data_IF_677368720598
#
_entry.id   IF_677368720598
#
_cell.length_a   1.000
_cell.length_b   1.000
_cell.length_c   1.000
_cell.angle_alpha   90.00
_cell.angle_beta   90.00
_cell.angle_gamma   90.00
#
_symmetry.space_group_name_H-M   'P 1'
#
loop_
_entity.id
_entity.type
_entity.pdbx_description
1 polymer ?
#
# COMPACT_ATOMS: atom_id res chain seq x y z
N UNK A 1 29.09 17.11 54.81
CA UNK A 1 28.67 15.89 54.50
C UNK A 1 29.05 14.83 53.18
N UNK A 2 29.47 14.77 52.02
CA UNK A 2 30.89 13.90 52.37
C UNK A 2 30.77 12.59 52.70
N UNK A 3 31.33 12.11 51.49
CA UNK A 3 31.84 10.13 50.91
C UNK A 3 30.64 9.62 50.51
N UNK A 4 30.96 9.15 49.32
CA UNK A 4 31.92 8.19 49.25
C UNK A 4 31.95 6.54 50.01
N UNK A 5 31.73 5.59 49.21
CA UNK A 5 32.48 4.48 49.59
C UNK A 5 31.19 3.22 49.78
N UNK A 6 31.33 2.99 49.00
CA UNK A 6 31.44 1.09 48.89
C UNK A 6 31.51 0.14 50.50
N UNK A 7 30.54 -0.92 50.85
CA UNK A 7 31.05 -1.82 51.25
C UNK A 7 30.49 -2.91 52.31
N UNK A 8 30.28 -4.06 51.73
CA UNK A 8 30.20 -4.99 53.03
C UNK A 8 29.57 -6.18 52.08
N UNK A 9 30.91 -7.67 52.30
CA UNK A 9 31.56 -8.29 53.21
C UNK A 9 31.98 -9.18 52.39
N UNK A 10 33.78 -9.75 52.33
CA UNK A 10 33.89 -10.50 53.46
C UNK A 10 33.56 -11.59 53.42
N UNK A 11 34.22 -12.69 52.59
CA UNK A 11 35.52 -12.72 53.55
C UNK A 11 36.19 -14.14 52.57
N UNK A 12 37.98 -13.80 52.82
CA UNK A 12 39.13 -14.85 52.11
C UNK A 12 38.94 -15.79 53.26
N UNK A 13 39.55 -17.06 52.35
CA UNK A 13 40.39 -18.06 52.83
C UNK A 13 41.33 -18.22 51.83
N UNK A 14 42.68 -17.84 52.23
CA UNK A 14 43.55 -18.58 51.56
C UNK A 14 43.86 -19.98 51.36
N UNK A 15 44.94 -20.60 50.87
CA UNK A 15 45.89 -21.78 51.15
C UNK A 15 46.31 -22.30 49.93
N UNK A 16 47.64 -23.00 49.30
CA UNK A 16 48.87 -22.93 49.62
C UNK A 16 49.53 -22.95 48.23
N UNK A 17 50.39 -21.71 48.21
CA UNK A 17 52.55 -22.48 47.48
C UNK A 17 52.39 -23.13 45.82
N UNK A 18 52.73 -22.45 45.08
CA UNK A 18 53.92 -22.43 44.42
C UNK A 18 54.34 -23.90 43.27
N UNK A 19 54.19 -24.38 42.40
CA UNK A 19 54.87 -24.05 41.24
C UNK A 19 54.45 -24.08 39.91
N UNK A 20 55.24 -23.48 38.63
CA UNK A 20 55.57 -23.68 37.40
C UNK A 20 54.58 -23.70 36.16
N UNK A 21 55.21 -22.89 35.32
CA UNK A 21 54.52 -22.59 33.44
C UNK A 21 53.66 -22.16 32.92
N UNK A 22 54.16 -21.68 32.06
CA UNK A 22 53.07 -20.99 31.05
C UNK A 22 52.14 -20.50 30.97
N UNK A 23 52.73 -18.56 31.00
CA UNK A 23 51.67 -17.36 30.55
C UNK A 23 51.80 -16.70 29.21
N UNK A 24 52.47 -17.50 27.90
CA UNK A 24 52.41 -17.42 27.00
C UNK A 24 51.56 -17.32 25.65
N UNK A 25 50.41 -18.26 26.05
CA UNK A 25 49.98 -19.00 25.32
C UNK A 25 48.14 -18.45 24.97
N UNK A 26 48.03 -17.71 26.46
CA UNK A 26 46.62 -17.41 26.31
C UNK A 26 46.26 -15.86 25.87
N UNK A 27 47.46 -15.08 25.84
CA UNK A 27 46.91 -14.00 25.13
C UNK A 27 46.94 -14.16 23.56
N UNK A 28 47.86 -14.75 23.25
CA UNK A 28 47.58 -14.65 22.17
C UNK A 28 46.04 -15.49 21.31
N UNK A 29 45.84 -16.27 22.32
CA UNK A 29 44.37 -16.91 21.37
C UNK A 29 43.05 -15.64 22.21
N UNK A 30 43.66 -15.26 22.66
CA UNK A 30 42.42 -13.98 23.17
C UNK A 30 42.32 -12.93 22.07
N UNK A 31 43.91 -12.40 21.42
CA UNK A 31 43.84 -11.74 20.56
C UNK A 31 43.48 -11.92 19.16
N UNK A 32 43.26 -13.02 18.62
CA UNK A 32 42.83 -13.88 17.47
C UNK A 32 41.30 -13.97 17.47
N UNK A 33 41.12 -14.12 18.93
CA UNK A 33 39.66 -14.09 18.84
C UNK A 33 38.71 -13.01 18.52
N UNK A 34 39.35 -11.93 19.03
CA UNK A 34 38.77 -10.79 19.49
C UNK A 34 38.73 -10.08 18.11
N UNK A 35 39.75 -10.27 16.69
CA UNK A 35 39.43 -9.92 15.45
C UNK A 35 38.50 -10.79 14.33
N UNK A 36 38.65 -12.28 14.59
CA UNK A 36 37.98 -13.04 13.80
C UNK A 36 36.50 -12.51 14.62
N UNK A 37 35.93 -12.19 15.73
CA UNK A 37 35.11 -11.85 16.39
C UNK A 37 34.56 -10.35 15.93
N UNK A 38 35.18 -9.37 14.83
CA UNK A 38 35.02 -8.13 14.50
C UNK A 38 34.17 -8.62 13.00
N UNK A 39 35.16 -9.56 12.39
CA UNK A 39 34.91 -9.80 10.71
C UNK A 39 33.58 -10.86 10.82
N UNK A 40 33.20 -11.49 11.86
CA UNK A 40 32.27 -12.31 11.36
C UNK A 40 31.09 -10.80 11.48
N UNK A 41 30.81 -9.92 12.78
CA UNK A 41 29.95 -8.94 12.80
C UNK A 41 29.86 -7.95 12.00
N UNK A 42 31.28 -7.71 11.21
CA UNK A 42 31.08 -7.24 9.64
C UNK A 42 30.44 -8.09 8.88
N UNK A 43 30.70 -9.57 8.60
CA UNK A 43 30.42 -9.98 7.45
C UNK A 43 28.38 -10.35 7.77
N UNK A 44 28.05 -10.84 9.07
CA UNK A 44 26.52 -10.62 9.26
C UNK A 44 25.65 -8.93 8.85
N UNK A 45 26.64 -7.94 9.34
CA UNK A 45 25.74 -6.97 8.58
C UNK A 45 25.80 -6.82 7.23
N UNK A 46 27.10 -7.14 6.73
CA UNK A 46 27.04 -6.85 4.95
C UNK A 46 26.17 -8.05 4.53
N UNK A 47 26.10 -9.38 5.09
CA UNK A 47 25.25 -10.51 4.88
C UNK A 47 23.51 -10.21 5.01
N UNK A 48 23.16 -8.91 6.25
CA UNK A 48 21.77 -8.65 6.56
C UNK A 48 21.32 -7.28 5.40
N UNK A 49 22.38 -6.53 5.27
CA UNK A 49 22.10 -5.59 4.14
C UNK A 49 22.04 -5.82 2.66
N UNK A 50 22.68 -6.78 2.33
CA UNK A 50 22.23 -7.85 1.23
C UNK A 50 21.29 -8.28 0.98
N UNK A 51 20.62 -8.88 1.69
CA UNK A 51 19.58 -10.37 2.44
C UNK A 51 18.51 -8.54 2.31
N UNK A 52 18.27 -7.87 3.20
CA UNK A 52 17.19 -6.84 3.04
C UNK A 52 17.18 -6.06 1.58
N UNK A 53 18.50 -6.29 0.59
CA UNK A 53 18.68 -5.26 -0.73
C UNK A 53 17.57 -6.76 -1.96
N UNK A 54 17.88 -8.08 -1.69
CA UNK A 54 17.48 -8.53 -1.98
C UNK A 54 15.43 -9.21 -1.47
N UNK A 55 15.17 -8.88 -0.45
CA UNK A 55 14.17 -9.13 0.04
C UNK A 55 13.07 -8.07 -0.10
N UNK A 56 13.63 -6.60 -0.14
CA UNK A 56 12.56 -5.88 -0.26
C UNK A 56 12.09 -6.35 -1.89
N UNK A 57 11.29 -6.81 -2.58
CA UNK A 57 10.48 -5.97 -3.41
C UNK A 57 11.06 -4.75 -3.91
N UNK A 58 11.46 -4.71 -4.98
CA UNK A 58 11.61 -3.22 -5.42
C UNK A 58 10.09 -2.58 -5.75
N UNK A 59 10.11 -1.58 -5.02
CA UNK A 59 8.68 -1.15 -4.65
C UNK A 59 9.15 -0.33 -6.30
N UNK A 60 8.25 -0.60 -7.44
CA UNK A 60 8.23 -0.17 -8.11
C UNK A 60 7.39 1.37 -7.61
N UNK A 61 8.90 2.55 -8.06
CA UNK A 61 7.98 4.05 -7.54
C UNK A 61 7.01 4.03 -8.94
N UNK A 62 6.09 3.78 -8.48
CA UNK A 62 4.72 4.28 -9.15
C UNK A 62 4.56 5.50 -9.32
N UNK A 63 5.38 6.09 -10.72
CA UNK A 63 4.88 7.71 -10.94
C UNK A 63 3.65 8.28 -10.77
N UNK A 64 3.91 9.36 -10.09
CA UNK A 64 2.44 10.44 -10.26
C UNK A 64 1.54 10.10 -11.95
N UNK A 65 2.75 9.91 -12.97
CA UNK A 65 2.56 9.88 -14.42
C UNK A 65 1.73 8.45 -14.44
N UNK A 66 1.68 7.58 -13.81
CA UNK A 66 1.17 6.46 -14.04
C UNK A 66 -0.60 6.08 -14.08
N UNK A 67 -0.49 7.36 -13.25
CA UNK A 67 -2.10 7.36 -13.38
C UNK A 67 -3.17 8.30 -14.46
N UNK A 68 -2.07 8.85 -14.93
CA UNK A 68 -2.16 9.97 -16.30
C UNK A 68 -3.16 9.00 -16.94
N UNK A 69 -4.49 10.02 -17.48
CA UNK A 69 -5.41 9.34 -18.53
C UNK A 69 -5.19 10.57 -19.78
N UNK A 70 -3.56 10.12 -20.11
CA UNK A 70 -3.50 10.66 -21.53
C UNK A 70 -4.31 10.03 -22.80
N UNK A 71 -4.87 10.78 -23.76
CA UNK A 71 -5.90 10.63 -24.99
C UNK A 71 -4.93 9.12 -25.75
N UNK A 72 -3.43 8.99 -25.67
CA UNK A 72 -2.87 7.84 -26.34
C UNK A 72 -3.54 7.13 -25.57
N UNK A 73 -3.22 6.55 -24.00
CA UNK A 73 -4.06 5.84 -23.28
C UNK A 73 -5.75 5.44 -23.41
N UNK A 74 -6.29 6.55 -23.75
CA UNK A 74 -7.53 6.25 -23.75
C UNK A 74 -7.92 5.23 -24.82
N UNK A 75 -7.20 5.81 -26.30
CA UNK A 75 -7.06 4.81 -27.30
C UNK A 75 -6.36 3.43 -27.25
N UNK A 76 -5.15 2.95 -26.48
CA UNK A 76 -4.82 2.23 -26.01
C UNK A 76 -5.83 1.21 -25.10
N UNK A 77 -6.67 1.98 -24.52
CA UNK A 77 -7.70 0.95 -23.86
C UNK A 77 -8.30 -0.10 -24.31
N UNK A 78 -8.55 0.14 -25.88
CA UNK A 78 -9.20 -0.69 -26.64
C UNK A 78 -8.46 -2.18 -26.34
N UNK A 79 -7.49 -1.92 -26.04
CA UNK A 79 -6.75 -3.55 -25.56
C UNK A 79 -6.56 -3.71 -24.31
N UNK A 80 -7.45 -3.33 -23.29
CA UNK A 80 -7.01 -3.56 -21.99
C UNK A 80 -8.15 -3.41 -21.53
N UNK A 81 -9.13 -4.72 -22.06
CA UNK A 81 -10.68 -3.85 -21.86
C UNK A 81 -11.69 -4.71 -20.38
N UNK A 82 -10.67 -4.44 -19.48
CA UNK A 82 -11.25 -4.35 -18.34
C UNK A 82 -10.78 -2.93 -17.54
N UNK A 83 -10.22 -1.93 -18.29
CA UNK A 83 -10.71 -0.68 -18.04
C UNK A 83 -11.96 0.20 -18.85
N UNK A 84 -12.24 1.40 -18.20
CA UNK A 84 -13.53 2.07 -18.93
C UNK A 84 -12.87 3.67 -18.48
N UNK A 85 -12.09 4.14 -19.26
CA UNK A 85 -11.52 5.22 -19.07
C UNK A 85 -12.18 6.41 -19.33
N UNK A 86 -12.90 6.25 -20.19
CA UNK A 86 -13.94 7.35 -20.85
C UNK A 86 -15.40 7.33 -20.59
N UNK A 87 -16.43 7.80 -20.75
CA UNK A 87 -17.68 8.32 -20.55
C UNK A 87 -17.94 7.10 -21.02
N UNK A 88 -17.84 6.77 -22.15
CA UNK A 88 -18.18 6.05 -23.59
C UNK A 88 -17.66 4.56 -23.69
N UNK A 89 -16.80 4.41 -22.77
CA UNK A 89 -15.47 2.95 -22.70
C UNK A 89 -14.62 3.67 -23.60
N UNK A 90 -14.69 4.09 -24.77
CA UNK A 90 -13.95 4.53 -26.11
C UNK A 90 -14.50 5.62 -26.51
N UNK A 91 -13.90 6.66 -27.49
CA UNK A 91 -14.36 7.82 -28.13
C UNK A 91 -15.33 7.44 -28.63
N UNK A 92 -15.38 6.32 -29.62
CA UNK A 92 -16.97 6.11 -30.42
C UNK A 92 -17.88 6.15 -29.80
N UNK A 93 -18.20 5.94 -28.20
CA UNK A 93 -19.50 6.11 -27.34
C UNK A 93 -19.95 4.85 -27.66
N UNK A 94 -19.52 3.80 -27.88
CA UNK A 94 -20.17 2.89 -28.30
C UNK A 94 -20.52 1.91 -26.91
N UNK A 95 -20.33 2.47 -26.34
CA UNK A 95 -20.44 1.55 -24.38
C UNK A 95 -20.06 0.11 -24.83
N UNK A 96 -19.55 -0.69 -25.70
CA UNK A 96 -19.13 -2.27 -26.31
C UNK A 96 -18.08 -2.54 -25.29
N UNK A 97 -18.19 -3.11 -24.34
CA UNK A 97 -17.06 -4.15 -23.92
C UNK A 97 -16.91 -5.16 -24.42
N UNK A 98 -15.86 -5.99 -24.99
CA UNK A 98 -15.33 -7.18 -25.78
C UNK A 98 -15.09 -8.43 -24.42
N UNK A 99 -15.49 -7.96 -22.97
CA UNK A 99 -15.21 -9.11 -22.20
C UNK A 99 -16.36 -10.03 -22.09
N UNK A 100 -15.64 -11.53 -22.42
CA UNK A 100 -17.33 -12.15 -22.54
C UNK A 100 -17.21 -13.68 -21.25
N UNK A 101 -16.67 -13.38 -19.81
CA UNK A 101 -16.45 -13.88 -19.18
C UNK A 101 -18.04 -14.20 -18.61
N UNK A 102 -19.03 -13.02 -18.82
CA UNK A 102 -20.39 -13.31 -18.41
C UNK A 102 -21.02 -13.15 -19.70
N UNK A 103 -22.05 -14.08 -20.49
CA UNK A 103 -22.66 -14.20 -21.18
C UNK A 103 -23.77 -15.26 -21.31
N UNK A 104 -24.61 -15.21 -22.43
CA UNK A 104 -25.75 -15.97 -22.45
C UNK A 104 -25.83 -17.18 -21.70
N UNK A 105 -24.84 -18.25 -21.32
CA UNK A 105 -24.36 -19.04 -21.02
C UNK A 105 -24.53 -19.18 -19.52
N UNK A 106 -23.51 -17.99 -19.08
CA UNK A 106 -23.07 -17.79 -17.62
C UNK A 106 -23.67 -17.07 -16.98
N UNK A 107 -24.46 -16.19 -17.44
CA UNK A 107 -25.38 -15.01 -16.99
C UNK A 107 -26.02 -15.00 -15.82
N UNK A 108 -26.97 -16.61 -15.82
CA UNK A 108 -27.71 -17.06 -14.48
C UNK A 108 -26.97 -17.23 -13.33
N UNK A 109 -25.75 -17.32 -13.09
CA UNK A 109 -24.58 -17.11 -12.06
C UNK A 109 -24.63 -16.40 -11.79
N UNK A 110 -25.18 -14.91 -11.86
CA UNK A 110 -24.42 -13.77 -11.45
C UNK A 110 -25.42 -13.39 -10.33
N UNK A 111 -24.23 -12.98 -9.80
CA UNK A 111 -24.58 -12.55 -7.94
C UNK A 111 -23.97 -11.14 -7.23
N UNK A 112 -24.28 -10.45 -6.62
CA UNK A 112 -24.36 -9.37 -5.88
C UNK A 112 -23.06 -9.40 -5.36
N UNK A 113 -22.16 -9.07 -5.53
CA UNK A 113 -20.51 -8.77 -5.30
C UNK A 113 -20.15 -7.69 -3.85
N UNK A 114 -20.76 -7.04 -4.20
CA UNK A 114 -20.92 -6.08 -3.26
C UNK A 114 -21.37 -4.71 -3.63
N UNK A 115 -21.85 -3.91 -2.36
CA UNK A 115 -23.07 -2.88 -2.47
C UNK A 115 -22.34 -1.76 -1.42
N UNK A 116 -22.26 -0.39 -2.21
CA UNK A 116 -22.10 0.63 -1.95
C UNK A 116 -23.00 1.78 -1.66
N UNK A 117 -23.33 2.07 -0.39
CA UNK A 117 -24.48 3.53 -0.16
C UNK A 117 -23.81 4.59 -0.34
N UNK A 118 -24.27 5.73 -1.07
CA UNK A 118 -23.78 6.75 -1.04
C UNK A 118 -24.58 7.77 -0.17
N UNK A 119 -24.36 9.07 0.11
CA UNK A 119 -24.69 9.75 1.19
C UNK A 119 -26.19 10.55 0.92
N UNK A 120 -26.90 9.88 0.18
CA UNK A 120 -28.13 10.39 -0.46
C UNK A 120 -28.49 9.12 -1.49
N UNK A 121 -30.25 9.79 -0.99
CA UNK A 121 -30.90 8.97 -1.82
C UNK A 121 -31.64 9.76 -3.11
N UNK A 122 -31.10 10.95 -3.31
CA UNK A 122 -31.24 11.49 -4.71
C UNK A 122 -30.62 10.95 -6.23
N UNK A 123 -31.13 11.08 -6.91
CA UNK A 123 -30.88 10.33 -7.96
C UNK A 123 -29.75 10.69 -8.45
N UNK A 124 -29.27 9.23 -9.52
CA UNK A 124 -27.93 8.95 -10.00
C UNK A 124 -27.86 8.42 -11.25
N UNK A 125 -27.21 9.57 -12.13
CA UNK A 125 -26.89 9.00 -13.45
C UNK A 125 -25.44 8.87 -14.04
N UNK A 126 -24.77 9.11 -12.62
CA UNK A 126 -22.91 9.13 -13.56
C UNK A 126 -23.05 7.59 -14.40
N UNK A 127 -22.04 7.69 -14.96
CA UNK A 127 -21.57 6.21 -15.86
C UNK A 127 -20.33 5.95 -14.66
N UNK A 128 -19.74 4.77 -14.09
CA UNK A 128 -18.68 4.47 -13.26
C UNK A 128 -17.18 4.78 -14.13
N UNK A 129 -16.05 5.40 -14.12
CA UNK A 129 -15.23 5.15 -14.47
C UNK A 129 -14.45 3.96 -13.48
N UNK A 130 -13.63 3.26 -14.53
CA UNK A 130 -12.42 1.87 -13.66
C UNK A 130 -11.47 2.29 -14.41
N UNK A 131 -10.17 2.50 -13.82
CA UNK A 131 -8.98 2.35 -13.90
C UNK A 131 -8.38 1.72 -12.83
N UNK A 132 -7.19 1.07 -13.42
CA UNK A 132 -6.38 0.19 -12.47
C UNK A 132 -7.00 -0.44 -11.01
N UNK A 133 -8.12 -1.06 -11.37
CA UNK A 133 -8.78 -1.78 -9.92
C UNK A 133 -8.97 -0.59 -9.13
N UNK A 134 -9.24 1.13 -9.63
CA UNK A 134 -9.75 1.98 -9.15
C UNK A 134 -11.47 2.23 -9.40
N UNK A 135 -12.59 2.06 -9.09
CA UNK A 135 -13.84 2.82 -9.53
C UNK A 135 -14.01 4.15 -9.12
N UNK A 136 -14.28 5.30 -10.24
CA UNK A 136 -14.52 6.66 -9.60
C UNK A 136 -15.70 6.53 -10.02
N UNK A 137 -17.11 7.02 -9.45
CA UNK A 137 -18.18 7.59 -9.22
C UNK A 137 -18.95 8.83 -8.77
N UNK A 138 -19.88 9.46 -9.09
CA UNK A 138 -20.87 10.60 -8.59
C UNK A 138 -22.02 9.93 -7.88
N UNK A 139 -22.13 11.13 -7.39
CA UNK A 139 -23.60 11.16 -6.31
C UNK A 139 -23.84 12.70 -6.96
N UNK A 140 -25.67 12.65 -6.58
CA UNK A 140 -25.73 13.65 -6.25
C UNK A 140 -25.18 15.21 -5.79
N UNK A 141 -25.28 16.43 -5.88
CA UNK A 141 -24.56 17.83 -5.74
C UNK A 141 -22.99 17.36 -5.98
N UNK A 142 -22.61 16.46 -7.10
CA UNK A 142 -21.15 16.28 -7.61
C UNK A 142 -20.26 15.74 -6.70
N UNK A 143 -20.79 14.78 -5.70
CA UNK A 143 -19.87 14.33 -4.82
C UNK A 143 -19.19 13.72 -5.29
N UNK A 144 -18.05 13.21 -5.10
CA UNK A 144 -16.81 12.04 -6.36
C UNK A 144 -16.39 11.08 -4.95
N UNK A 145 -16.88 9.83 -5.64
CA UNK A 145 -16.36 8.29 -4.67
C UNK A 145 -15.15 8.15 -5.32
N UNK A 146 -14.26 7.49 -4.69
CA UNK A 146 -13.34 6.23 -5.15
C UNK A 146 -13.25 5.37 -4.41
N UNK A 147 -13.07 4.00 -4.99
CA UNK A 147 -13.71 2.51 -4.42
C UNK A 147 -12.77 1.73 -4.81
N UNK A 148 -12.39 0.92 -4.19
CA UNK A 148 -11.56 -0.14 -4.68
C UNK A 148 -12.59 -0.85 -5.29
N UNK A 149 -12.36 -1.53 -6.88
CA UNK A 149 -13.57 -1.90 -7.41
C UNK A 149 -13.91 -3.49 -7.26
N UNK A 150 -13.11 -4.54 -6.70
CA UNK A 150 -13.27 -6.14 -6.23
C UNK A 150 -13.83 -5.96 -5.20
N UNK A 151 -14.19 -4.89 -4.24
CA UNK A 151 -13.99 -4.79 -3.24
C UNK A 151 -15.72 -4.23 -2.55
N UNK A 152 -15.37 -2.98 -3.41
CA UNK A 152 -16.47 -1.94 -3.25
C UNK A 152 -15.91 -0.88 -2.16
N UNK A 153 -14.80 -1.17 -1.29
CA UNK A 153 -14.44 -0.24 -0.22
C UNK A 153 -14.05 1.23 -0.51
N UNK A 154 -14.15 2.42 0.21
CA UNK A 154 -14.11 3.69 -0.21
C UNK A 154 -12.50 3.95 0.10
N UNK A 155 -12.03 4.24 -1.09
CA UNK A 155 -10.56 4.67 -1.10
C UNK A 155 -10.32 6.44 -0.16
N UNK A 156 -11.49 6.88 -1.33
CA UNK A 156 -11.53 8.50 -1.13
C UNK A 156 -12.65 9.26 -0.86
N UNK A 157 -13.13 10.32 -0.81
CA UNK A 157 -14.40 11.14 -1.09
C UNK A 157 -14.02 12.55 -1.33
N UNK A 158 -14.83 13.40 -2.39
CA UNK A 158 -14.16 14.47 -2.55
C UNK A 158 -15.60 15.22 -2.43
N UNK A 159 -16.09 16.36 -1.74
CA UNK A 159 -17.23 16.76 -1.62
C UNK A 159 -16.99 18.28 -2.36
N UNK A 160 -17.25 18.55 -3.07
CA UNK A 160 -17.15 20.14 -3.70
C UNK A 160 -18.14 21.27 -2.76
N UNK A 161 -18.74 20.96 -2.30
CA UNK A 161 -19.51 22.12 -0.85
C UNK A 161 -20.67 22.49 -1.76
N UNK A 162 -21.46 21.52 -2.78
CA UNK A 162 -22.23 22.54 -3.36
C UNK A 162 -23.56 23.00 -2.54
N UNK A 163 -24.27 24.02 -2.30
CA UNK A 163 -25.09 24.82 -1.41
C UNK A 163 -26.37 23.86 -1.56
N UNK A 164 -27.09 23.19 -0.87
CA UNK A 164 -27.94 22.51 -0.78
C UNK A 164 -29.27 22.93 -1.23
N UNK A 165 -29.20 24.76 -1.00
CA UNK A 165 -30.54 25.28 -1.21
C UNK A 165 -30.85 25.05 -2.79
N UNK A 166 -29.56 25.14 -3.60
CA UNK A 166 -30.01 25.31 -5.44
C UNK A 166 -30.51 23.76 -5.82
N UNK A 167 -31.24 23.10 -4.74
CA UNK A 167 -32.16 22.26 -5.34
C UNK A 167 -33.45 22.62 -5.36
N UNK A 168 -33.72 23.47 -4.58
CA UNK A 168 -34.94 24.63 -5.20
C UNK A 168 -34.88 25.14 -6.37
N UNK A 169 -33.80 25.48 -6.80
CA UNK A 169 -33.73 26.18 -8.40
C UNK A 169 -33.75 25.11 -9.48
N UNK A 170 -33.22 23.68 -9.56
CA UNK A 170 -33.03 22.85 -10.32
C UNK A 170 -34.34 22.51 -10.79
N UNK A 171 -34.70 22.34 -12.05
CA UNK A 171 -36.10 21.52 -12.94
C UNK A 171 -36.34 19.70 -12.22
N UNK A 172 -35.15 19.39 -12.27
CA UNK A 172 -35.13 17.82 -12.83
C UNK A 172 -34.27 17.02 -11.74
N UNK A 173 -34.11 17.12 -10.58
CA UNK A 173 -33.02 17.24 -9.03
C UNK A 173 -31.44 17.80 -9.67
N UNK A 174 -30.97 17.36 -8.48
CA UNK A 174 -29.22 17.63 -8.22
C UNK A 174 -28.55 16.26 -8.69
N UNK A 175 -28.86 16.25 -9.69
CA UNK A 175 -28.51 14.92 -10.74
C UNK A 175 -27.21 15.48 -11.51
N UNK A 176 -26.16 14.97 -12.02
CA UNK A 176 -24.94 14.49 -12.85
C UNK A 176 -25.16 13.48 -13.04
N UNK A 177 -23.61 13.55 -14.71
CA UNK A 177 -23.43 12.33 -15.34
C UNK A 177 -22.21 11.98 -15.41
N UNK A 178 -21.71 12.06 -14.03
CA UNK A 178 -20.38 11.49 -14.36
C UNK A 178 -19.71 13.05 -14.56
#
# INVERSE_FOLDING_TARGET
MTRHGLQKTSQSFEIYLQFQDNSYELINHFYYNVEVLKNYKIAIRIAVILFCITFYPLNSLVSASDFDITQERVIESTNQPDQWLVHGRTYSEQRFSPLNQINTDTVKELGIAWIFETDTNRGHEATPIVVDDIMFSTSAWSIVYANDAKTGEMIWKYDPKVPKEKAYFVCCDVVNRG
#
